data_IF_666667894266
#
_entry.id   IF_666667894266
#
_cell.length_a   1.000
_cell.length_b   1.000
_cell.length_c   1.000
_cell.angle_alpha   90.00
_cell.angle_beta   90.00
_cell.angle_gamma   90.00
#
_symmetry.space_group_name_H-M   'P 1'
#
loop_
_entity.id
_entity.type
_entity.pdbx_description
1 polymer ?
#
# COMPACT_ATOMS: atom_id res chain seq x y z
N UNK A 1 31.45 5.49 22.99
CA UNK A 1 30.53 6.55 24.22
C UNK A 1 30.26 5.57 25.30
N UNK A 2 29.64 5.87 26.26
CA UNK A 2 29.30 5.40 27.60
C UNK A 2 28.53 3.91 27.46
N UNK A 3 27.83 3.81 26.38
CA UNK A 3 27.34 2.53 25.68
C UNK A 3 28.68 1.26 25.62
N UNK A 4 29.57 1.70 24.49
CA UNK A 4 30.89 0.96 24.77
C UNK A 4 32.11 0.91 25.60
N UNK A 5 31.82 1.77 26.80
CA UNK A 5 32.63 1.62 28.02
C UNK A 5 32.40 0.54 29.01
N UNK A 6 32.67 -1.04 28.16
CA UNK A 6 32.91 -2.41 29.26
C UNK A 6 32.65 -3.47 28.06
N UNK A 7 32.25 -4.23 27.87
CA UNK A 7 32.12 -5.50 26.92
C UNK A 7 31.92 -5.18 25.87
N UNK A 8 31.59 -3.51 25.23
CA UNK A 8 31.49 -3.09 23.68
C UNK A 8 30.75 -3.47 23.30
N UNK A 9 30.45 -3.22 21.56
CA UNK A 9 29.26 -3.75 21.00
C UNK A 9 29.55 -4.56 20.03
N UNK A 10 29.62 -5.62 19.74
CA UNK A 10 29.88 -6.74 18.85
C UNK A 10 29.51 -6.09 17.44
N UNK A 11 28.41 -6.39 17.58
CA UNK A 11 27.72 -6.41 16.35
C UNK A 11 26.53 -4.93 16.48
N UNK A 12 26.17 -4.10 15.72
CA UNK A 12 24.77 -3.39 15.77
C UNK A 12 24.11 -3.58 14.29
N UNK A 13 22.75 -4.26 14.60
CA UNK A 13 21.77 -3.64 13.53
C UNK A 13 20.95 -2.45 13.42
N UNK A 14 21.58 -1.71 12.64
CA UNK A 14 20.28 -0.48 12.41
C UNK A 14 19.34 -0.19 11.42
N UNK A 15 18.13 0.54 11.94
CA UNK A 15 17.31 1.07 11.30
C UNK A 15 17.72 2.22 10.40
N UNK A 16 17.44 1.38 9.20
CA UNK A 16 17.75 2.79 7.89
C UNK A 16 16.74 3.51 7.39
N UNK A 17 15.65 3.43 7.41
CA UNK A 17 14.21 3.68 7.08
C UNK A 17 14.20 5.21 6.35
N UNK A 18 14.90 6.28 7.82
CA UNK A 18 14.62 7.67 7.19
C UNK A 18 16.63 8.28 7.21
N UNK A 19 17.42 6.86 6.84
CA UNK A 19 18.93 7.29 6.47
C UNK A 19 19.25 8.39 5.43
N UNK A 20 18.30 8.58 4.22
CA UNK A 20 18.37 9.84 3.65
C UNK A 20 18.25 10.85 3.81
N UNK A 21 17.30 11.13 4.91
CA UNK A 21 16.59 12.27 5.63
C UNK A 21 17.53 12.85 6.49
N UNK A 22 17.71 14.40 6.07
CA UNK A 22 19.01 15.17 6.57
C UNK A 22 18.56 15.69 8.35
N UNK A 23 19.15 15.73 9.08
CA UNK A 23 18.78 16.42 10.20
C UNK A 23 18.47 15.41 11.34
N UNK A 24 17.95 16.08 12.47
CA UNK A 24 17.30 15.03 13.34
C UNK A 24 15.30 14.69 13.18
N UNK A 25 15.10 13.73 13.56
CA UNK A 25 13.61 13.29 14.23
C UNK A 25 13.08 14.55 14.67
N UNK A 26 11.80 15.27 14.97
CA UNK A 26 11.01 16.42 15.48
C UNK A 26 10.81 15.61 16.68
N UNK A 27 10.44 16.03 17.54
CA UNK A 27 10.04 15.99 18.89
C UNK A 27 8.55 15.66 18.81
N UNK A 28 8.11 14.67 19.22
CA UNK A 28 6.27 14.61 19.56
C UNK A 28 6.27 15.45 20.33
N UNK A 29 6.44 16.05 21.43
CA UNK A 29 6.02 16.71 21.68
C UNK A 29 5.94 18.52 20.71
N UNK A 30 6.16 18.42 19.93
CA UNK A 30 6.12 20.05 19.36
C UNK A 30 5.15 19.49 18.50
N UNK A 31 4.36 18.35 17.80
CA UNK A 31 3.26 17.91 17.76
C UNK A 31 2.27 18.10 17.82
N UNK A 32 2.24 18.01 19.54
CA UNK A 32 1.23 18.16 20.72
C UNK A 32 0.74 19.84 20.99
N UNK A 33 2.25 20.31 20.54
CA UNK A 33 1.70 22.20 20.70
C UNK A 33 0.87 22.68 19.45
N UNK A 34 1.30 22.26 18.12
CA UNK A 34 0.87 22.45 17.03
C UNK A 34 -0.95 22.07 17.15
N UNK A 35 -1.06 20.58 17.52
CA UNK A 35 -2.57 19.82 17.78
C UNK A 35 -3.21 20.82 18.67
N UNK A 36 -3.02 21.62 19.47
CA UNK A 36 -3.72 22.55 20.39
C UNK A 36 -3.79 23.69 20.42
N UNK A 37 -2.56 24.65 18.91
CA UNK A 37 -2.88 25.45 18.57
C UNK A 37 -4.05 25.08 17.48
N UNK A 38 -4.01 24.39 16.39
CA UNK A 38 -5.65 24.06 15.26
C UNK A 38 -6.97 23.84 16.26
N UNK A 39 -6.76 23.14 17.39
CA UNK A 39 -8.13 22.85 18.31
C UNK A 39 -8.17 24.71 18.75
N UNK A 40 -7.83 25.48 19.33
CA UNK A 40 -7.90 26.41 19.21
C UNK A 40 -8.13 27.64 18.13
N UNK A 41 -7.51 27.21 17.14
CA UNK A 41 -8.05 27.86 15.36
C UNK A 41 -9.75 27.47 15.42
N UNK A 42 -9.63 26.62 15.24
CA UNK A 42 -10.93 26.00 14.56
C UNK A 42 -12.33 25.68 16.40
N UNK A 43 -12.19 26.66 16.90
CA UNK A 43 -13.55 26.49 18.39
C UNK A 43 -14.80 26.26 18.00
N UNK A 44 -15.44 26.62 16.82
CA UNK A 44 -17.00 26.88 16.21
C UNK A 44 -16.64 25.75 15.04
N UNK A 45 -15.62 24.91 15.07
CA UNK A 45 -16.01 23.81 14.07
C UNK A 45 -15.92 22.71 14.97
N UNK A 46 -16.75 21.54 14.05
CA UNK A 46 -16.27 19.96 14.43
C UNK A 46 -14.82 19.48 13.92
N UNK A 47 -14.01 18.84 15.03
CA UNK A 47 -12.94 18.77 14.34
C UNK A 47 -13.01 16.95 13.95
N UNK A 48 -11.98 16.62 13.04
CA UNK A 48 -11.82 15.34 12.83
C UNK A 48 -10.54 15.58 12.51
N UNK A 49 -9.76 14.00 13.08
CA UNK A 49 -8.27 13.61 13.03
C UNK A 49 -8.35 12.87 12.10
N UNK A 50 -7.00 12.40 11.47
CA UNK A 50 -6.80 11.45 11.02
C UNK A 50 -5.51 10.93 11.55
N UNK A 51 -5.00 9.81 11.39
CA UNK A 51 -3.79 9.30 12.23
C UNK A 51 -3.90 7.52 12.08
N UNK A 52 -2.82 7.14 12.07
CA UNK A 52 -2.47 5.43 12.29
C UNK A 52 -2.89 5.30 13.88
N UNK A 53 -3.64 4.60 13.72
CA UNK A 53 -4.79 3.56 15.18
C UNK A 53 -3.71 3.39 16.19
N UNK A 54 -2.56 2.89 16.05
CA UNK A 54 -1.37 2.36 16.79
C UNK A 54 -0.48 3.18 16.95
N UNK A 55 -0.75 4.29 16.58
CA UNK A 55 0.21 5.62 16.95
C UNK A 55 -0.39 5.90 18.54
N UNK A 56 -0.34 5.31 19.68
CA UNK A 56 -0.82 5.96 20.75
C UNK A 56 -0.73 7.20 21.47
N UNK A 57 0.37 7.55 21.30
CA UNK A 57 0.74 8.37 21.82
C UNK A 57 0.22 9.74 21.45
N UNK A 58 0.01 9.89 19.72
CA UNK A 58 -0.47 10.92 19.22
C UNK A 58 -2.01 11.15 19.57
N UNK A 59 -2.50 9.50 19.45
CA UNK A 59 -4.00 9.44 19.72
C UNK A 59 -3.96 10.56 21.50
N UNK A 60 -3.32 10.48 22.16
CA UNK A 60 -3.37 10.62 23.93
C UNK A 60 -3.35 12.45 23.16
N UNK A 61 -2.53 12.88 22.90
CA UNK A 61 -1.78 14.02 22.25
C UNK A 61 -3.46 14.63 22.05
N UNK A 62 -4.06 14.58 20.75
CA UNK A 62 -5.35 14.49 20.25
C UNK A 62 -6.18 14.75 21.55
N UNK A 63 -6.39 13.26 22.30
CA UNK A 63 -7.59 13.60 22.97
C UNK A 63 -7.49 14.29 24.20
N UNK A 64 -5.99 14.52 24.55
CA UNK A 64 -6.04 15.78 25.67
C UNK A 64 -6.09 17.50 24.73
N UNK A 65 -5.78 17.77 24.10
CA UNK A 65 -6.14 18.74 23.18
C UNK A 65 -7.68 19.35 22.61
N UNK A 66 -8.46 17.97 22.44
CA UNK A 66 -9.84 17.69 22.69
C UNK A 66 -10.76 18.12 23.96
N UNK A 67 -10.33 17.15 24.89
CA UNK A 67 -10.26 17.70 26.36
C UNK A 67 -10.43 19.18 26.93
N UNK A 68 -9.19 19.74 26.75
CA UNK A 68 -8.73 20.64 27.20
C UNK A 68 -9.78 22.04 26.41
N UNK A 69 -10.05 21.57 25.02
CA UNK A 69 -11.01 22.70 24.49
C UNK A 69 -12.44 22.32 24.44
N UNK A 70 -12.35 21.81 25.24
CA UNK A 70 -13.68 21.43 25.89
C UNK A 70 -14.72 20.19 25.18
N UNK A 71 -13.45 19.15 24.27
CA UNK A 71 -14.27 18.83 23.18
C UNK A 71 -14.87 17.34 23.85
N UNK A 72 -15.45 16.61 23.69
CA UNK A 72 -15.59 15.18 23.79
C UNK A 72 -15.33 14.32 22.53
N UNK A 73 -14.78 13.18 22.79
CA UNK A 73 -13.89 12.58 21.51
C UNK A 73 -14.78 11.12 21.32
N UNK A 74 -15.08 11.06 19.90
CA UNK A 74 -15.91 10.08 19.05
C UNK A 74 -14.46 9.37 18.69
N UNK A 75 -14.44 8.30 18.94
CA UNK A 75 -13.25 6.85 18.33
C UNK A 75 -14.01 6.86 16.73
N UNK A 76 -13.59 6.70 15.73
CA UNK A 76 -14.00 6.09 14.31
C UNK A 76 -13.32 5.33 13.77
N UNK A 77 -13.60 3.99 13.16
CA UNK A 77 -13.08 2.99 12.92
C UNK A 77 -13.09 1.86 13.61
N UNK A 78 -12.83 1.03 13.28
CA UNK A 78 -12.73 -0.54 14.33
C UNK A 78 -11.57 -0.63 14.75
N UNK A 79 -10.16 -0.30 13.75
CA UNK A 79 -8.76 -0.40 14.13
C UNK A 79 -8.85 0.56 15.30
N UNK A 80 -9.24 2.08 15.18
CA UNK A 80 -8.75 3.07 16.61
C UNK A 80 -9.65 2.73 17.64
N UNK A 81 -10.86 2.11 17.37
CA UNK A 81 -12.11 1.47 18.53
C UNK A 81 -11.04 0.58 19.44
N UNK A 82 -10.43 -0.53 18.83
CA UNK A 82 -9.85 -1.49 19.59
C UNK A 82 -8.08 -1.17 20.15
N UNK A 83 -7.57 -0.33 19.20
CA UNK A 83 -6.53 0.43 19.60
C UNK A 83 -6.24 1.07 21.06
N UNK A 84 -7.28 2.28 20.97
CA UNK A 84 -8.10 2.85 22.09
C UNK A 84 -8.60 2.16 23.44
N UNK A 85 -9.39 1.09 23.28
CA UNK A 85 -9.77 0.01 24.22
C UNK A 85 -8.93 -0.84 24.86
N UNK A 86 -7.99 -1.08 24.02
CA UNK A 86 -6.64 -1.66 24.29
C UNK A 86 -5.47 -1.16 25.24
N UNK A 87 -5.38 0.33 24.94
CA UNK A 87 -4.34 1.12 25.45
C UNK A 87 -5.09 1.44 26.80
N UNK A 88 -6.18 1.48 26.93
CA UNK A 88 -6.35 2.31 28.37
C UNK A 88 -6.59 0.85 28.88
N UNK A 89 -7.09 -0.45 28.69
CA UNK A 89 -7.08 -1.75 29.77
C UNK A 89 -5.88 -2.08 30.08
N UNK A 90 -4.35 -1.29 28.81
CA UNK A 90 -2.87 -1.56 29.47
C UNK A 90 -2.44 -0.07 30.63
N UNK A 91 -3.66 1.01 30.29
CA UNK A 91 -3.07 2.10 31.61
C UNK A 91 -2.45 3.13 30.28
N UNK A 92 -1.92 3.08 29.70
CA UNK A 92 -1.65 4.03 28.42
C UNK A 92 -1.98 5.07 28.13
N UNK A 93 -2.83 5.18 27.56
CA UNK A 93 -4.26 6.34 27.87
C UNK A 93 -4.77 6.39 28.97
N UNK A 94 -4.38 7.56 29.63
CA UNK A 94 -4.70 8.05 30.64
C UNK A 94 -5.51 9.10 30.85
N UNK A 95 -6.92 8.45 30.28
CA UNK A 95 -7.76 9.62 30.18
C UNK A 95 -9.79 9.41 30.86
N UNK A 96 -10.19 9.86 31.06
CA UNK A 96 -11.56 9.92 32.17
C UNK A 96 -12.63 9.29 31.24
N UNK A 97 -13.41 8.18 31.39
CA UNK A 97 -14.48 7.75 30.37
C UNK A 97 -15.02 8.41 30.04
N UNK A 98 -16.02 9.30 30.48
CA UNK A 98 -16.94 10.42 30.43
C UNK A 98 -16.70 11.73 29.04
N UNK A 99 -14.93 10.97 28.73
CA UNK A 99 -14.72 12.20 27.90
C UNK A 99 -14.86 10.84 26.26
N UNK A 100 -14.87 10.20 26.28
CA UNK A 100 -15.69 8.93 24.87
C UNK A 100 -16.68 9.06 25.19
N UNK A 101 -17.18 9.16 23.63
CA UNK A 101 -18.28 8.88 23.43
C UNK A 101 -18.71 7.97 22.46
N UNK A 102 -19.71 7.24 22.12
CA UNK A 102 -19.77 6.09 20.87
C UNK A 102 -20.12 7.33 19.65
N UNK A 103 -19.62 6.59 18.58
CA UNK A 103 -19.56 7.76 17.30
C UNK A 103 -21.40 7.90 16.79
N UNK A 104 -22.12 6.72 17.10
CA UNK A 104 -23.48 6.76 17.13
C UNK A 104 -24.81 8.23 17.97
N UNK A 105 -23.87 8.31 18.96
CA UNK A 105 -24.25 9.28 20.01
C UNK A 105 -23.54 10.81 19.67
N UNK A 106 -22.96 10.83 18.25
CA UNK A 106 -22.37 12.00 18.01
C UNK A 106 -23.81 13.48 17.73
N UNK A 107 -24.67 13.20 17.28
CA UNK A 107 -26.04 14.32 17.08
C UNK A 107 -26.21 14.74 18.17
N UNK A 108 -26.16 14.55 19.68
CA UNK A 108 -26.06 14.85 20.47
C UNK A 108 -25.87 15.99 21.26
N UNK A 109 -24.80 16.39 20.76
CA UNK A 109 -23.65 17.35 21.05
C UNK A 109 -23.42 18.50 19.75
N UNK A 110 -23.30 19.42 19.83
CA UNK A 110 -23.18 20.58 18.90
C UNK A 110 -21.74 20.45 18.34
N UNK A 111 -21.42 20.52 17.19
CA UNK A 111 -20.29 20.31 16.46
C UNK A 111 -18.90 20.59 16.98
N UNK A 112 -18.87 22.13 17.78
CA UNK A 112 -17.68 22.21 18.01
C UNK A 112 -17.13 21.90 19.29
N UNK A 113 -18.08 21.13 19.79
CA UNK A 113 -17.82 20.59 21.27
C UNK A 113 -17.42 18.97 20.69
N UNK A 114 -17.37 18.17 19.27
CA UNK A 114 -16.78 17.02 19.40
C UNK A 114 -15.43 16.98 18.82
N UNK A 115 -15.10 16.07 19.01
CA UNK A 115 -13.53 15.87 18.46
C UNK A 115 -13.76 14.15 17.68
N UNK A 116 -13.64 13.96 16.69
CA UNK A 116 -13.63 12.65 15.76
C UNK A 116 -12.35 12.12 15.90
N UNK A 117 -11.61 11.21 16.20
CA UNK A 117 -10.22 10.55 16.01
C UNK A 117 -10.45 9.32 15.06
N UNK A 118 -9.91 9.90 13.83
CA UNK A 118 -10.77 8.74 12.39
C UNK A 118 -9.48 7.83 11.82
N UNK A 119 -9.74 6.48 11.97
CA UNK A 119 -8.85 5.91 10.83
C UNK A 119 -8.46 6.52 9.16
N UNK A 120 -7.82 5.95 7.95
CA UNK A 120 -8.13 5.91 6.93
C UNK A 120 -6.84 7.18 6.74
N UNK A 121 -5.73 7.25 7.45
CA UNK A 121 -4.89 8.78 7.24
C UNK A 121 -3.77 8.12 5.83
N UNK A 122 -3.69 7.18 5.05
CA UNK A 122 -3.56 7.03 3.91
C UNK A 122 -4.32 6.40 2.80
N UNK A 123 -5.62 6.66 3.03
CA UNK A 123 -6.28 6.74 2.16
C UNK A 123 -7.26 5.72 1.37
N UNK A 124 -7.06 4.76 2.53
CA UNK A 124 -7.30 3.17 2.32
C UNK A 124 -8.83 2.93 1.80
N UNK A 125 -9.31 2.45 0.70
CA UNK A 125 -10.52 2.90 0.19
C UNK A 125 -11.94 2.58 1.07
N UNK A 126 -11.78 1.83 2.11
CA UNK A 126 -12.56 1.34 3.31
C UNK A 126 -12.40 1.86 4.66
N UNK A 127 -11.66 2.53 5.11
CA UNK A 127 -11.29 3.41 6.23
C UNK A 127 -12.49 4.31 6.28
N UNK A 128 -12.41 4.43 7.17
CA UNK A 128 -13.16 5.80 7.84
C UNK A 128 -12.95 7.04 7.35
N UNK A 129 -12.36 7.90 7.01
CA UNK A 129 -11.86 9.06 6.90
C UNK A 129 -12.40 9.25 4.78
N UNK A 130 -11.93 7.68 3.98
CA UNK A 130 -12.17 7.68 2.71
C UNK A 130 -13.50 7.24 2.60
N UNK A 131 -14.27 7.30 3.78
CA UNK A 131 -15.67 6.84 3.38
C UNK A 131 -16.20 8.47 3.34
N UNK A 132 -15.82 8.95 4.50
CA UNK A 132 -15.91 10.59 5.21
C UNK A 132 -16.23 11.36 3.72
N UNK A 133 -14.89 11.47 3.00
CA UNK A 133 -14.86 11.88 1.80
C UNK A 133 -15.73 11.65 0.76
N UNK A 134 -15.95 10.32 0.30
CA UNK A 134 -17.45 10.27 -0.48
C UNK A 134 -19.07 10.64 0.13
N UNK A 135 -19.00 10.31 1.05
CA UNK A 135 -20.22 10.90 1.73
C UNK A 135 -21.29 9.23 2.31
N UNK A 136 -20.50 8.39 2.31
CA UNK A 136 -20.84 6.70 2.34
C UNK A 136 -20.76 6.81 3.62
N UNK A 137 -19.87 7.77 4.90
CA UNK A 137 -19.93 7.14 6.47
C UNK A 137 -21.50 7.23 6.86
N UNK A 138 -22.01 5.90 7.40
CA UNK A 138 -22.71 6.06 8.13
C UNK A 138 -23.28 7.01 9.57
N UNK A 139 -22.44 7.47 10.04
CA UNK A 139 -22.50 8.21 11.56
C UNK A 139 -21.95 9.48 11.37
N UNK A 140 -21.08 9.83 10.23
CA UNK A 140 -20.81 11.45 10.17
C UNK A 140 -20.93 11.83 8.78
N UNK A 141 -21.50 13.08 8.39
CA UNK A 141 -21.57 13.58 7.41
C UNK A 141 -20.87 14.59 7.47
N UNK A 142 -19.84 14.65 6.51
CA UNK A 142 -18.76 16.28 6.40
C UNK A 142 -19.73 17.13 5.53
N UNK A 143 -18.92 18.69 6.51
CA UNK A 143 -19.64 19.87 6.10
C UNK A 143 -19.03 21.20 6.08
N UNK A 144 -19.27 21.97 5.57
CA UNK A 144 -18.65 23.79 6.00
C UNK A 144 -18.38 23.85 7.57
N UNK A 145 -18.72 23.28 8.15
CA UNK A 145 -18.68 23.22 9.35
C UNK A 145 -17.79 22.17 10.26
N UNK A 146 -17.19 21.71 9.66
CA UNK A 146 -15.91 20.67 9.49
C UNK A 146 -14.56 20.95 9.39
N UNK A 147 -13.35 20.80 10.53
CA UNK A 147 -12.01 20.64 9.60
C UNK A 147 -11.36 19.14 9.77
N UNK A 148 -10.88 19.28 8.88
CA UNK A 148 -10.27 17.33 9.16
C UNK A 148 -8.32 17.69 9.22
N UNK A 149 -8.26 17.47 9.80
CA UNK A 149 -6.50 17.19 10.27
C UNK A 149 -5.99 16.07 10.19
N UNK A 150 -5.03 16.02 8.82
CA UNK A 150 -4.12 14.95 8.33
C UNK A 150 -3.05 14.36 9.51
N UNK A 151 -3.18 13.95 10.82
CA UNK A 151 -2.10 14.00 11.54
C UNK A 151 -1.05 12.79 11.40
N UNK A 152 -0.61 12.39 9.52
CA UNK A 152 0.17 11.72 9.08
C UNK A 152 1.01 12.00 7.91
N UNK A 153 1.72 11.69 7.68
CA UNK A 153 2.35 11.83 5.88
C UNK A 153 1.74 10.62 5.31
N UNK A 154 1.76 10.92 3.91
CA UNK A 154 1.74 9.76 3.25
C UNK A 154 2.70 8.59 2.86
N UNK A 155 2.08 7.48 3.32
CA UNK A 155 3.38 6.14 2.58
C UNK A 155 3.93 6.36 1.42
N UNK A 156 5.47 6.33 0.92
CA UNK A 156 5.26 6.18 -0.24
C UNK A 156 4.40 5.36 -1.22
N UNK A 157 3.71 5.64 -2.07
CA UNK A 157 2.55 4.94 -3.13
C UNK A 157 1.62 5.27 -2.89
N UNK A 158 1.51 5.57 -1.55
CA UNK A 158 -0.34 6.04 -1.55
C UNK A 158 -0.81 7.24 -1.65
N UNK A 159 0.31 8.32 -1.88
CA UNK A 159 -0.17 10.19 -2.16
C UNK A 159 -1.06 10.30 -3.12
N UNK A 160 -1.51 8.94 -4.19
CA UNK A 160 -2.79 9.43 -4.82
C UNK A 160 -3.98 9.15 -4.01
N UNK A 161 -3.92 8.21 -3.39
CA UNK A 161 -5.01 7.81 -2.37
C UNK A 161 -5.37 9.12 -1.27
N UNK A 162 -4.31 9.20 -0.92
CA UNK A 162 -4.11 10.64 0.09
C UNK A 162 -4.80 12.19 -1.00
N UNK A 163 -4.49 12.58 -1.76
CA UNK A 163 -4.90 13.49 -2.18
C UNK A 163 -6.33 13.23 -2.67
N UNK A 164 -6.54 11.96 -3.14
CA UNK A 164 -8.33 11.64 -3.61
C UNK A 164 -9.21 12.11 -2.24
N UNK A 165 -8.92 11.77 -1.49
CA UNK A 165 -9.12 11.88 0.15
C UNK A 165 -9.87 13.56 0.16
N UNK A 166 -8.66 13.99 0.61
CA UNK A 166 -8.22 16.04 0.52
C UNK A 166 -8.74 16.38 -0.68
N UNK A 167 -9.26 16.20 -1.68
CA UNK A 167 -9.85 16.79 -2.81
C UNK A 167 -11.86 15.87 -2.31
N UNK A 168 -11.80 14.84 -2.06
CA UNK A 168 -13.38 15.08 -1.32
C UNK A 168 -14.07 15.87 -0.24
N UNK A 169 -12.63 15.90 0.40
CA UNK A 169 -13.21 16.20 2.09
C UNK A 169 -13.45 17.82 1.60
N UNK A 170 -12.26 18.38 0.53
CA UNK A 170 -12.63 20.03 -0.05
C UNK A 170 -13.86 20.11 -0.38
N UNK A 171 -14.10 19.20 -1.54
CA UNK A 171 -15.21 19.58 -2.39
C UNK A 171 -16.72 19.26 -1.58
N UNK A 172 -17.03 18.34 -0.28
CA UNK A 172 -17.55 18.55 0.88
C UNK A 172 -17.85 20.07 1.34
N UNK A 173 -16.91 21.18 1.77
CA UNK A 173 -16.74 22.02 2.53
C UNK A 173 -16.04 22.33 3.34
N UNK A 174 -15.18 21.04 3.67
CA UNK A 174 -14.81 20.82 4.85
C UNK A 174 -13.17 21.69 4.69
N UNK A 175 -12.44 22.39 5.80
CA UNK A 175 -11.44 22.79 6.11
C UNK A 175 -10.34 21.50 5.71
N UNK A 176 -9.18 21.38 4.67
CA UNK A 176 -8.42 20.70 5.30
C UNK A 176 -6.80 20.87 5.66
N UNK A 177 -6.14 20.10 7.10
CA UNK A 177 -4.92 20.76 7.59
C UNK A 177 -3.95 19.00 7.23
N UNK A 178 -2.65 19.27 6.91
CA UNK A 178 -1.86 18.31 6.58
C UNK A 178 -0.77 19.15 6.44
N UNK A 179 0.23 17.38 6.46
CA UNK A 179 1.42 18.33 6.83
C UNK A 179 2.54 19.16 5.72
N UNK A 180 1.82 19.28 4.89
CA UNK A 180 2.05 20.62 3.78
C UNK A 180 2.11 22.25 4.49
N UNK A 181 0.88 22.23 5.44
CA UNK A 181 0.52 23.34 6.04
C UNK A 181 1.24 23.18 7.19
N UNK A 182 1.04 22.32 8.20
CA UNK A 182 1.30 22.74 9.45
C UNK A 182 2.13 21.47 9.54
N UNK A 183 2.82 21.59 10.76
CA UNK A 183 3.86 20.37 11.31
C UNK A 183 2.70 19.36 12.56
N UNK A 184 1.81 18.60 11.82
CA UNK A 184 0.98 17.96 12.01
C UNK A 184 1.11 16.34 12.44
N UNK A 185 3.04 15.98 12.00
CA UNK A 185 3.79 15.18 12.25
C UNK A 185 4.77 14.72 12.82
N UNK A 186 5.14 14.04 13.57
CA UNK A 186 6.61 13.66 13.33
C UNK A 186 6.94 12.06 13.09
N UNK A 187 7.95 12.32 12.47
CA UNK A 187 8.41 10.17 11.86
C UNK A 187 8.55 9.09 13.00
N UNK A 188 8.12 8.66 12.69
CA UNK A 188 8.76 7.33 13.75
C UNK A 188 10.15 6.57 14.06
N UNK A 189 10.80 6.79 12.55
CA UNK A 189 11.79 6.39 12.48
C UNK A 189 13.21 7.92 12.69
N UNK A 190 14.39 7.34 12.84
CA UNK A 190 15.67 8.01 13.15
C UNK A 190 16.34 8.45 11.82
N UNK A 191 16.51 9.92 11.67
CA UNK A 191 17.08 10.35 10.37
C UNK A 191 18.67 10.89 10.42
N UNK A 192 19.18 11.47 9.66
CA UNK A 192 20.57 11.17 9.58
C UNK A 192 21.46 11.58 11.10
N UNK A 193 21.31 12.80 11.32
CA UNK A 193 21.72 12.89 12.70
C UNK A 193 22.07 12.23 13.44
N UNK A 194 20.38 11.67 14.03
CA UNK A 194 19.69 10.60 15.38
C UNK A 194 20.91 9.25 15.13
N UNK A 195 21.01 8.81 13.74
CA UNK A 195 22.05 7.72 13.45
C UNK A 195 23.45 8.00 13.71
N UNK A 196 23.90 8.99 13.17
CA UNK A 196 25.12 9.25 13.49
C UNK A 196 25.38 9.66 15.24
N UNK A 197 24.35 10.05 15.97
CA UNK A 197 24.46 10.17 17.40
C UNK A 197 24.35 9.04 17.85
N UNK A 198 23.62 8.02 17.37
CA UNK A 198 23.79 6.43 17.96
C UNK A 198 24.71 5.89 17.59
N UNK A 199 25.50 6.20 16.18
CA UNK A 199 26.98 5.02 15.69
C UNK A 199 27.42 5.76 17.33
N UNK A 200 28.11 6.80 16.94
CA UNK A 200 28.89 7.49 18.56
C UNK A 200 28.76 7.09 19.58
N UNK A 201 28.00 6.56 20.24
CA UNK A 201 27.47 6.27 21.25
C UNK A 201 27.73 4.45 21.73
N UNK A 202 26.99 3.57 20.27
CA UNK A 202 27.36 2.76 20.20
C UNK A 202 28.89 2.04 20.06
N UNK A 203 29.57 2.71 19.20
CA UNK A 203 31.05 2.85 18.56
C UNK A 203 31.24 1.26 18.22
N UNK A 204 30.57 0.58 17.11
CA UNK A 204 30.36 -0.55 17.27
C UNK A 204 31.53 -1.15 16.29
N UNK A 205 31.61 -2.66 16.61
CA UNK A 205 33.00 -3.47 16.20
C UNK A 205 32.21 -3.25 14.87
N UNK A 206 31.15 -4.33 14.19
CA UNK A 206 30.42 -4.48 13.03
C UNK A 206 29.67 -3.80 13.00
N UNK A 207 28.79 -3.63 12.35
CA UNK A 207 28.02 -2.98 11.23
C UNK A 207 27.08 -3.46 10.05
N UNK A 208 25.50 -3.41 10.57
CA UNK A 208 24.62 -4.17 9.89
C UNK A 208 23.63 -3.55 9.46
N UNK A 209 23.38 -2.32 8.15
CA UNK A 209 22.20 -1.91 8.33
C UNK A 209 21.05 -2.63 8.28
N UNK A 210 19.90 -2.57 8.64
CA UNK A 210 18.86 -3.32 7.94
C UNK A 210 17.62 -2.29 8.29
N UNK A 211 16.41 -2.56 7.55
CA UNK A 211 15.15 -2.22 7.63
C UNK A 211 14.61 -0.80 6.69
N UNK A 212 15.07 -1.34 5.55
CA UNK A 212 14.99 -0.05 4.80
C UNK A 212 14.68 -0.67 3.23
N UNK A 213 14.69 0.11 2.07
CA UNK A 213 15.17 -0.55 0.57
C UNK A 213 16.95 -0.15 0.56
N UNK A 214 17.04 -1.04 -0.07
CA UNK A 214 18.42 -0.95 -0.58
C UNK A 214 19.17 0.41 -0.65
N UNK A 215 18.58 1.39 -1.42
CA UNK A 215 19.57 2.70 -1.13
C UNK A 215 19.54 3.05 0.38
N UNK A 216 18.56 2.87 0.96
CA UNK A 216 17.96 3.45 2.30
C UNK A 216 19.24 2.60 3.50
N UNK A 217 19.84 1.36 2.99
CA UNK A 217 20.78 0.49 3.86
C UNK A 217 22.02 1.41 3.40
N UNK A 218 22.62 1.83 1.92
CA UNK A 218 23.63 1.96 1.29
C UNK A 218 23.69 3.74 2.08
N UNK A 219 22.99 4.60 2.33
CA UNK A 219 22.95 5.69 2.98
C UNK A 219 23.36 5.36 4.08
N UNK A 220 22.81 4.11 5.34
CA UNK A 220 23.03 3.95 6.52
C UNK A 220 24.55 3.65 6.61
N UNK A 221 24.87 3.26 5.52
CA UNK A 221 26.40 2.56 5.50
C UNK A 221 26.91 3.79 5.56
N UNK A 222 26.95 5.02 4.74
CA UNK A 222 27.62 5.72 4.67
C UNK A 222 27.89 6.77 5.88
N UNK A 223 26.96 6.65 6.79
CA UNK A 223 26.89 7.04 7.95
C UNK A 223 27.95 6.38 9.02
N UNK A 224 27.35 5.13 8.70
CA UNK A 224 28.75 4.04 9.95
C UNK A 224 30.16 4.79 9.13
N UNK A 225 30.56 4.71 7.98
CA UNK A 225 31.80 5.05 7.94
C UNK A 225 32.22 6.52 7.98
N UNK A 226 31.18 7.92 8.17
CA UNK A 226 31.53 8.85 8.31
C UNK A 226 31.88 8.97 9.77
N UNK A 227 30.94 7.99 10.67
CA UNK A 227 31.51 7.99 12.13
C UNK A 227 32.55 7.46 12.59
N UNK A 228 32.93 6.59 11.21
CA UNK A 228 35.06 5.76 11.77
C UNK A 228 35.12 4.48 11.94
N UNK A 229 33.65 3.30 10.91
CA UNK A 229 33.34 2.30 11.23
C UNK A 229 34.36 2.05 10.32
N UNK A 230 35.05 0.88 9.79
CA UNK A 230 36.36 0.51 8.97
C UNK A 230 34.89 0.00 7.89
N UNK A 231 35.63 0.19 6.29
CA UNK A 231 34.40 -0.78 5.75
C UNK A 231 34.62 -1.78 5.39
N UNK A 232 35.65 -2.70 5.97
CA UNK A 232 35.65 -4.13 6.59
C UNK A 232 34.68 -4.54 7.05
N UNK A 233 34.60 -3.95 8.23
CA UNK A 233 33.31 -3.77 9.15
C UNK A 233 31.65 -3.64 8.89
N UNK A 234 31.70 -3.19 8.01
CA UNK A 234 30.19 -2.91 7.17
C UNK A 234 29.22 -4.14 6.86
N UNK A 235 28.93 -4.16 7.39
CA UNK A 235 27.82 -5.71 5.69
C UNK A 235 26.50 -5.43 6.04
N UNK A 236 26.90 -5.57 4.28
CA UNK A 236 25.49 -5.44 4.03
C UNK A 236 24.85 -6.51 3.50
N UNK A 237 23.55 -6.68 3.89
CA UNK A 237 22.63 -8.14 3.68
C UNK A 237 21.69 -7.78 2.97
N UNK A 238 20.88 -8.59 2.51
CA UNK A 238 20.05 -8.63 1.48
C UNK A 238 18.94 -10.00 1.92
N UNK A 239 17.95 -10.42 1.68
CA UNK A 239 16.94 -11.19 2.22
C UNK A 239 17.79 -12.98 2.45
N UNK A 240 17.51 -13.52 2.76
CA UNK A 240 18.39 -14.83 2.68
C UNK A 240 19.88 -14.76 2.75
N UNK A 241 20.40 -13.16 2.82
CA UNK A 241 21.91 -13.78 2.82
C UNK A 241 22.24 -14.40 4.74
N UNK A 242 23.30 -15.13 5.22
CA UNK A 242 23.34 -15.64 6.57
C UNK A 242 24.84 -15.20 6.59
N UNK A 243 25.01 -14.50 7.95
CA UNK A 243 26.38 -14.41 8.57
C UNK A 243 26.39 -14.69 9.62
N UNK A 244 27.78 -15.56 10.17
CA UNK A 244 28.18 -16.21 10.87
C UNK A 244 29.34 -15.28 11.99
N UNK A 245 28.56 -14.78 13.33
CA UNK A 245 29.76 -14.20 14.10
C UNK A 245 30.90 -15.19 14.79
N UNK A 246 31.41 -14.75 14.75
CA UNK A 246 32.82 -15.56 15.48
C UNK A 246 33.79 -14.59 16.07
N UNK A 247 34.79 -14.77 16.98
CA UNK A 247 35.87 -14.29 17.35
C UNK A 247 36.74 -13.73 16.58
N UNK A 248 36.91 -14.44 15.47
CA UNK A 248 37.62 -13.49 14.25
C UNK A 248 37.21 -12.34 13.74
N UNK A 249 35.61 -12.36 14.04
CA UNK A 249 34.85 -11.39 12.81
C UNK A 249 33.47 -11.85 12.55
N UNK A 250 33.16 -10.78 11.42
CA UNK A 250 31.86 -11.69 10.42
C UNK A 250 32.71 -12.48 9.19
N UNK A 251 31.65 -13.60 8.73
CA UNK A 251 31.89 -14.54 7.80
C UNK A 251 30.87 -14.69 7.17
N UNK A 252 30.48 -14.41 5.54
CA UNK A 252 29.40 -14.86 4.88
C UNK A 252 29.18 -15.98 5.01
N UNK A 253 28.02 -16.87 5.02
CA UNK A 253 27.78 -18.50 4.57
C UNK A 253 26.87 -18.49 3.61
N UNK A 254 26.53 -19.89 3.17
CA UNK A 254 25.85 -20.38 2.09
C UNK A 254 24.43 -19.24 2.19
N UNK A 255 23.63 -19.04 1.48
CA UNK A 255 22.50 -18.35 1.73
C UNK A 255 21.18 -19.26 1.75
N UNK A 256 20.41 -18.50 2.47
CA UNK A 256 18.60 -19.81 2.90
C UNK A 256 17.88 -19.27 2.00
N UNK A 257 16.95 -19.64 1.46
CA UNK A 257 15.73 -19.43 0.78
C UNK A 257 14.75 -18.49 1.90
N UNK A 258 14.57 -17.09 1.17
CA UNK A 258 14.22 -16.56 1.13
C UNK A 258 13.02 -15.07 0.57
N UNK A 259 12.24 -16.29 -0.06
CA UNK A 259 11.27 -15.84 -0.80
C UNK A 259 9.72 -15.05 -0.43
N UNK A 260 9.03 -13.96 -1.33
CA UNK A 260 8.33 -13.74 -0.86
C UNK A 260 6.65 -14.96 -0.88
N UNK A 261 5.86 -14.88 0.06
CA UNK A 261 4.80 -15.52 0.25
C UNK A 261 3.55 -14.30 -0.12
N UNK A 262 2.75 -14.52 -1.06
CA UNK A 262 1.35 -13.30 -1.08
C UNK A 262 0.29 -14.34 -0.44
N UNK A 263 -0.69 -13.39 -0.02
CA UNK A 263 -1.65 -14.06 0.90
C UNK A 263 -3.04 -13.40 -0.18
N UNK A 264 -4.21 -14.37 -0.29
CA UNK A 264 -4.95 -13.47 -0.62
C UNK A 264 -5.91 -14.53 -0.23
N UNK A 265 -7.35 -13.45 0.35
CA UNK A 265 -8.31 -14.37 1.20
C UNK A 265 -7.86 -15.12 2.04
N UNK A 266 -7.94 -16.32 2.18
CA UNK A 266 -8.12 -17.20 3.42
C UNK A 266 -6.81 -18.23 2.90
N UNK A 267 -6.04 -18.46 1.38
CA UNK A 267 -5.68 -19.16 1.28
C UNK A 267 -4.44 -18.59 0.90
N UNK A 268 -3.12 -19.40 1.33
CA UNK A 268 -1.86 -18.81 1.48
C UNK A 268 -0.61 -19.55 -0.29
N UNK A 269 -0.27 -18.56 -0.72
CA UNK A 269 0.97 -18.46 -2.24
C UNK A 269 -0.02 -17.99 -3.56
N UNK A 270 -0.34 -16.76 -3.44
CA UNK A 270 -0.28 -16.42 -4.80
C UNK A 270 0.71 -16.43 -5.84
N UNK A 271 0.86 -17.77 -6.32
CA UNK A 271 2.10 -18.31 -6.79
C UNK A 271 1.97 -16.94 -8.00
N UNK A 272 3.84 -16.98 -8.51
CA UNK A 272 4.24 -15.89 -9.50
C UNK A 272 3.50 -16.29 -10.72
N UNK A 273 3.03 -16.79 -11.06
CA UNK A 273 2.29 -17.43 -12.57
C UNK A 273 0.76 -16.41 -12.53
N UNK A 274 -0.23 -16.69 -11.30
CA UNK A 274 -1.56 -16.18 -11.18
C UNK A 274 -1.95 -14.47 -11.02
N UNK A 275 0.09 -14.18 -10.37
CA UNK A 275 0.01 -12.23 -10.35
C UNK A 275 0.45 -12.05 -11.97
N UNK A 276 1.51 -12.80 -13.09
CA UNK A 276 1.21 -12.79 -14.08
C UNK A 276 -0.09 -12.36 -14.87
N UNK A 277 -0.46 -13.48 -15.14
CA UNK A 277 -2.14 -13.62 -15.37
C UNK A 277 -2.75 -12.62 -15.13
N UNK A 278 -3.00 -12.00 -13.97
CA UNK A 278 -3.74 -10.78 -13.29
C UNK A 278 -3.26 -9.60 -13.70
N UNK A 279 -1.53 -9.46 -14.24
CA UNK A 279 -1.52 -8.40 -14.87
C UNK A 279 -1.69 -8.06 -16.33
N UNK A 280 -1.60 -9.02 -17.17
CA UNK A 280 -1.68 -9.27 -18.14
C UNK A 280 -3.58 -8.89 -18.47
N UNK A 281 -4.74 -9.98 -17.87
CA UNK A 281 -5.62 -9.17 -17.76
C UNK A 281 -6.32 -7.74 -17.27
N UNK A 282 -5.21 -7.05 -16.62
CA UNK A 282 -5.80 -5.75 -15.87
C UNK A 282 -5.12 -4.70 -17.39
N UNK A 283 -3.87 -5.23 -17.48
CA UNK A 283 -3.24 -4.24 -19.10
C UNK A 283 -4.09 -4.38 -20.15
N UNK A 284 -4.21 -5.37 -20.58
CA UNK A 284 -4.29 -6.00 -21.91
C UNK A 284 -6.08 -6.37 -22.06
N UNK A 285 -6.37 -6.91 -21.29
CA UNK A 285 -7.31 -7.84 -21.29
C UNK A 285 -7.38 -9.02 -21.58
N UNK A 286 -8.65 -9.93 -22.32
CA UNK A 286 -8.84 -11.05 -22.63
C UNK A 286 -9.69 -11.22 -23.86
N UNK A 287 -9.40 -12.08 -24.83
CA UNK A 287 -10.09 -12.55 -26.09
C UNK A 287 -10.00 -14.20 -26.23
N UNK A 288 -10.93 -14.43 -25.95
CA UNK A 288 -11.44 -16.15 -26.41
C UNK A 288 -12.28 -15.97 -27.40
N UNK A 289 -11.43 -17.34 -28.01
CA UNK A 289 -12.18 -17.51 -29.42
C UNK A 289 -12.44 -19.21 -29.55
N UNK A 290 -13.74 -19.36 -29.63
CA UNK A 290 -14.68 -20.67 -29.32
C UNK A 290 -15.10 -20.87 -31.09
N UNK A 291 -14.33 -22.07 -31.41
CA UNK A 291 -14.63 -22.43 -32.54
C UNK A 291 -14.85 -24.34 -32.53
N UNK A 292 -16.17 -24.67 -33.50
CA UNK A 292 -16.54 -26.12 -33.14
C UNK A 292 -16.44 -26.43 -34.78
N UNK A 293 -15.54 -27.69 -34.84
CA UNK A 293 -14.94 -28.23 -35.82
C UNK A 293 -15.11 -29.79 -35.88
N UNK A 294 -15.75 -30.22 -37.33
CA UNK A 294 -16.01 -31.48 -37.96
C UNK A 294 -14.40 -32.18 -38.20
N UNK A 295 -13.72 -32.63 -37.08
CA UNK A 295 -12.55 -32.83 -37.99
C UNK A 295 -12.16 -34.13 -38.72
N UNK A 296 -13.27 -34.98 -38.63
CA UNK A 296 -13.47 -35.74 -39.73
C UNK A 296 -14.28 -35.63 -41.33
N UNK A 297 -14.81 -34.44 -41.38
CA UNK A 297 -14.98 -34.10 -42.72
C UNK A 297 -14.03 -33.06 -42.83
N UNK A 298 -13.43 -32.58 -42.17
CA UNK A 298 -12.35 -31.40 -42.07
C UNK A 298 -12.98 -30.38 -42.32
N UNK A 299 -14.30 -29.47 -42.00
CA UNK A 299 -14.97 -28.25 -41.97
C UNK A 299 -14.91 -27.84 -40.10
N UNK A 300 -15.28 -26.37 -40.38
CA UNK A 300 -15.30 -25.65 -39.21
C UNK A 300 -17.44 -25.84 -39.37
N UNK A 301 -17.86 -26.61 -38.35
CA UNK A 301 -19.11 -26.48 -38.22
C UNK A 301 -20.11 -24.95 -37.48
N UNK A 302 -19.26 -24.72 -36.46
CA UNK A 302 -19.98 -23.19 -36.08
C UNK A 302 -18.87 -22.85 -35.39
N UNK A 303 -19.00 -21.23 -35.42
CA UNK A 303 -17.47 -20.58 -34.81
C UNK A 303 -17.18 -20.22 -36.08
N UNK A 304 -16.37 -19.05 -35.71
CA UNK A 304 -15.65 -18.55 -35.11
C UNK A 304 -16.14 -17.73 -34.37
N UNK A 305 -16.62 -17.66 -32.65
CA UNK A 305 -17.14 -16.29 -31.62
C UNK A 305 -16.03 -15.93 -31.32
N UNK A 306 -15.63 -14.67 -31.05
CA UNK A 306 -15.02 -14.20 -29.99
C UNK A 306 -15.70 -13.23 -29.19
N UNK A 307 -15.07 -13.61 -27.94
CA UNK A 307 -15.62 -12.83 -27.17
C UNK A 307 -15.00 -12.12 -26.11
N UNK A 308 -14.79 -10.89 -25.70
CA UNK A 308 -13.67 -9.94 -25.28
C UNK A 308 -13.91 -9.12 -24.33
N UNK A 309 -13.19 -8.99 -23.20
CA UNK A 309 -13.03 -8.06 -22.29
C UNK A 309 -11.62 -7.38 -21.90
N UNK A 310 -11.84 -6.27 -21.53
CA UNK A 310 -10.97 -5.44 -21.36
C UNK A 310 -9.68 -5.01 -23.09
N UNK A 311 -10.00 -5.96 -23.54
CA UNK A 311 -8.80 -5.39 -25.20
C UNK A 311 -9.94 -3.94 -25.86
N UNK A 312 -11.11 -4.60 -26.15
CA UNK A 312 -11.91 -3.62 -26.93
C UNK A 312 -13.36 -3.31 -26.48
N UNK A 313 -14.08 -2.09 -26.40
CA UNK A 313 -16.06 -1.97 -26.24
C UNK A 313 -16.24 -2.67 -27.20
N UNK A 314 -16.97 -4.28 -27.11
CA UNK A 314 -17.39 -4.79 -28.28
C UNK A 314 -18.69 -4.34 -28.68
N UNK A 315 -19.06 -3.46 -28.44
CA UNK A 315 -20.66 -2.62 -29.03
C UNK A 315 -20.25 -1.63 -29.85
N UNK A 316 -18.69 -0.76 -30.10
CA UNK A 316 -18.66 -0.18 -30.94
C UNK A 316 -17.04 -0.54 -31.84
N UNK A 317 -17.19 -2.23 -31.72
CA UNK A 317 -16.10 -2.96 -32.45
C UNK A 317 -16.41 -4.19 -33.05
N UNK A 318 -17.71 -4.29 -33.86
CA UNK A 318 -18.15 -5.42 -34.22
C UNK A 318 -17.39 -5.96 -35.41
N UNK A 319 -17.51 -4.70 -36.26
CA UNK A 319 -16.46 -5.20 -37.70
C UNK A 319 -15.18 -5.59 -37.42
N UNK A 320 -14.73 -5.46 -36.29
CA UNK A 320 -13.21 -5.78 -35.64
C UNK A 320 -13.05 -7.40 -34.92
N UNK A 321 -15.00 -7.52 -34.74
CA UNK A 321 -14.43 -8.93 -33.84
C UNK A 321 -15.07 -9.51 -35.50
N UNK A 322 -16.06 -8.95 -36.46
CA UNK A 322 -16.56 -10.22 -37.42
C UNK A 322 -14.89 -10.36 -38.09
N UNK A 323 -14.10 -9.26 -38.44
CA UNK A 323 -12.75 -9.63 -39.41
C UNK A 323 -11.63 -10.40 -38.52
N UNK A 324 -11.99 -10.70 -37.02
CA UNK A 324 -11.21 -11.27 -35.91
C UNK A 324 -11.65 -12.95 -36.82
N UNK A 325 -13.25 -12.95 -36.69
CA UNK A 325 -13.55 -14.21 -36.85
C UNK A 325 -13.66 -14.97 -37.91
N UNK A 326 -13.59 -13.63 -38.99
CA UNK A 326 -12.55 -14.21 -40.35
C UNK A 326 -11.35 -15.23 -40.37
N UNK A 327 -10.68 -14.19 -39.45
CA UNK A 327 -9.27 -14.30 -39.67
C UNK A 327 -9.28 -15.99 -38.97
N UNK A 328 -9.54 -16.11 -38.19
CA UNK A 328 -9.67 -17.35 -37.05
C UNK A 328 -10.47 -18.40 -38.23
N UNK A 329 -11.13 -18.30 -38.16
CA UNK A 329 -11.80 -19.33 -39.81
C UNK A 329 -10.96 -19.84 -40.28
N UNK A 330 -10.31 -19.37 -41.20
CA UNK A 330 -9.56 -19.41 -42.31
C UNK A 330 -8.25 -19.78 -42.06
N UNK A 331 -7.95 -19.73 -40.73
CA UNK A 331 -6.74 -20.64 -40.28
C UNK A 331 -7.09 -21.86 -39.95
N UNK A 332 -8.06 -22.00 -38.97
CA UNK A 332 -8.11 -23.05 -38.87
C UNK A 332 -8.74 -24.25 -40.35
N UNK A 333 -9.68 -23.80 -41.12
CA UNK A 333 -10.09 -24.28 -42.15
C UNK A 333 -9.10 -24.78 -42.78
N UNK A 334 -7.84 -24.44 -42.90
CA UNK A 334 -6.77 -23.92 -44.11
C UNK A 334 -5.75 -25.56 -43.03
N UNK A 335 -5.60 -25.32 -41.30
CA UNK A 335 -5.25 -26.30 -40.87
C UNK A 335 -5.36 -27.90 -41.07
N UNK A 336 -7.26 -27.73 -40.79
CA UNK A 336 -8.14 -29.09 -41.28
C UNK A 336 -7.67 -29.49 -42.72
N UNK A 337 -7.80 -28.64 -43.71
CA UNK A 337 -7.56 -28.73 -45.35
C UNK A 337 -6.02 -29.50 -45.38
N UNK A 338 -5.18 -29.04 -44.44
CA UNK A 338 -3.79 -29.57 -44.21
C UNK A 338 -3.38 -30.92 -43.65
N UNK A 339 -4.55 -31.32 -43.37
CA UNK A 339 -4.38 -32.64 -42.87
C UNK A 339 -4.41 -32.86 -41.09
N UNK A 340 -4.72 -31.48 -40.69
CA UNK A 340 -4.29 -31.56 -39.23
C UNK A 340 -5.71 -32.28 -38.39
N UNK A 341 -5.35 -32.97 -37.19
CA UNK A 341 -7.00 -33.45 -36.68
C UNK A 341 -6.83 -33.64 -35.66
N UNK A 342 -5.38 -32.84 -34.63
CA UNK A 342 -5.21 -32.89 -33.28
C UNK A 342 -5.73 -31.77 -32.78
N UNK A 343 -6.83 -31.61 -31.88
CA UNK A 343 -7.29 -30.36 -31.27
C UNK A 343 -6.39 -29.53 -30.74
N UNK A 344 -5.06 -29.88 -29.89
CA UNK A 344 -4.23 -29.22 -29.52
C UNK A 344 -3.70 -28.21 -30.41
N UNK A 345 -3.11 -28.94 -31.66
CA UNK A 345 -2.43 -28.46 -32.67
C UNK A 345 -4.06 -26.99 -33.31
N UNK A 346 -5.28 -27.67 -33.57
CA UNK A 346 -6.13 -26.70 -34.05
C UNK A 346 -5.79 -25.13 -32.86
N UNK A 347 -6.16 -25.36 -31.43
CA UNK A 347 -6.06 -24.76 -30.98
C UNK A 347 -4.66 -23.75 -30.72
N UNK A 348 -3.67 -24.08 -30.80
CA UNK A 348 -3.29 -23.32 -31.19
C UNK A 348 -2.37 -22.31 -32.29
N UNK A 349 -3.31 -23.15 -33.56
CA UNK A 349 -3.61 -22.32 -34.70
C UNK A 349 -4.62 -21.33 -34.91
N UNK A 350 -5.30 -21.43 -33.40
CA UNK A 350 -6.63 -20.65 -33.31
C UNK A 350 -5.95 -19.37 -32.64
N UNK A 351 -5.12 -19.66 -31.58
CA UNK A 351 -4.24 -19.02 -30.49
C UNK A 351 -3.28 -18.14 -31.54
N UNK A 352 -2.72 -18.58 -32.61
CA UNK A 352 -1.78 -17.75 -33.60
C UNK A 352 -2.45 -17.02 -34.22
N UNK A 353 -3.57 -17.48 -34.50
CA UNK A 353 -4.25 -16.49 -35.35
C UNK A 353 -5.05 -14.90 -35.37
N UNK A 354 -5.50 -15.59 -33.93
CA UNK A 354 -6.49 -13.95 -33.03
C UNK A 354 -5.01 -13.23 -32.54
N UNK A 355 -4.05 -13.75 -32.14
CA UNK A 355 -2.74 -13.11 -31.62
C UNK A 355 -2.66 -12.21 -32.36
N UNK A 356 -1.89 -12.52 -34.05
CA UNK A 356 -1.25 -12.14 -34.59
C UNK A 356 -2.41 -10.71 -35.14
N UNK A 357 -3.36 -11.69 -35.26
CA UNK A 357 -5.13 -10.20 -35.48
C UNK A 357 -4.58 -9.36 -34.70
N UNK A 358 -5.19 -9.52 -33.10
CA UNK A 358 -5.03 -8.65 -32.52
C UNK A 358 -4.18 -7.56 -32.28
N UNK A 359 -2.32 -8.50 -32.46
CA UNK A 359 -1.72 -7.16 -32.45
C UNK A 359 -1.52 -6.57 -33.60
N UNK A 360 -1.77 -6.87 -34.85
CA UNK A 360 -1.48 -6.47 -36.13
C UNK A 360 -2.67 -4.99 -35.95
N UNK A 361 -3.91 -5.03 -35.34
CA UNK A 361 -4.87 -4.55 -35.86
C UNK A 361 -5.09 -3.11 -34.36
N UNK A 362 -4.26 -3.82 -33.39
CA UNK A 362 -4.71 -2.98 -31.82
C UNK A 362 -3.33 -2.57 -31.43
N UNK A 363 -2.55 -2.70 -31.53
CA UNK A 363 -0.76 -2.93 -31.19
C UNK A 363 -0.76 -3.28 -29.67
N UNK A 364 -1.63 -3.93 -29.49
CA UNK A 364 -1.69 -4.51 -28.03
C UNK A 364 -1.83 -6.26 -27.64
N UNK A 365 -1.56 -6.98 -26.48
CA UNK A 365 -0.94 -8.32 -27.05
C UNK A 365 -1.96 -9.12 -25.31
N UNK A 366 -3.56 -9.38 -25.76
CA UNK A 366 -4.46 -9.23 -24.45
C UNK A 366 -4.12 -10.61 -24.62
N UNK A 367 -4.10 -11.52 -23.54
CA UNK A 367 -4.39 -12.56 -23.54
C UNK A 367 -5.50 -13.35 -24.36
N UNK A 368 -5.07 -14.31 -25.09
CA UNK A 368 -5.63 -14.89 -26.20
C UNK A 368 -6.07 -16.74 -25.22
N UNK A 369 -7.43 -16.88 -25.04
CA UNK A 369 -7.75 -18.48 -24.96
C UNK A 369 -8.80 -18.84 -25.99
N UNK A 370 -7.58 -19.77 -26.56
CA UNK A 370 -8.45 -21.07 -27.51
C UNK A 370 -9.33 -21.54 -27.19
N UNK A 371 -10.81 -21.99 -27.74
CA UNK A 371 -11.39 -22.98 -27.50
C UNK A 371 -11.74 -23.89 -28.29
N UNK A 372 -11.51 -25.00 -29.14
CA UNK A 372 -11.48 -25.74 -30.09
C UNK A 372 -12.70 -26.94 -29.84
N UNK A 373 -13.53 -26.83 -30.03
CA UNK A 373 -14.84 -28.37 -29.90
C UNK A 373 -15.12 -28.98 -30.66
N UNK A 374 -15.17 -30.57 -30.64
CA UNK A 374 -15.09 -31.58 -31.85
C UNK A 374 -17.03 -31.57 -31.45
N UNK A 375 -17.60 -31.91 -32.56
CA UNK A 375 -18.81 -32.62 -32.61
C UNK A 375 -19.08 -33.99 -33.47
#
# INVERSE_FOLDING_TARGET
GALAAGDGVRLLMLDSTNAEERGSAPSEKSVGVVLRQLFAEHKTRRIITASFASHIHRVQQIAEAAIESGRVIAPLGRSMINNIRMARDLGIIKLPDKSFINVEDIDDYPPERICVISTGSQGEPMAALSLLARGDNKFVTIGHDDTVIFSSHAIPGNEGNVNRVIDGLLRLGADVVHSGIADVHATGHAQAEDLKMYLSITEPEWFVPIHGEYHHMVANVRHGRTMGIPESNIVLCEDGDVIEINDDGIVRKERVPAGMLYVDGIVGDVGQGVLRDRKVLAEEGVVVAVVTVDVSAGKVLVGPEIITRGWVYAPEAEDLIEEACETVARAVEKALKGGTRDIDALEKEVRRAAGKFVSERTKRRPMIVPIVMEA
#
